data_IF_656248612768
#
_entry.id   IF_656248612768
#
_cell.length_a   1.000
_cell.length_b   1.000
_cell.length_c   1.000
_cell.angle_alpha   90.00
_cell.angle_beta   90.00
_cell.angle_gamma   90.00
#
_symmetry.space_group_name_H-M   'P 1'
#
loop_
_entity.id
_entity.type
_entity.pdbx_description
1 polymer ?
#
# COMPACT_ATOMS: atom_id res chain seq x y z
N UNK A 1 29.96 43.48 -13.34
CA UNK A 1 29.21 43.80 -12.18
C UNK A 1 27.98 42.25 -12.11
N UNK A 2 28.67 40.63 -11.88
CA UNK A 2 27.98 39.49 -12.05
C UNK A 2 27.28 39.89 -10.28
N UNK A 3 25.81 39.39 -10.84
CA UNK A 3 24.70 39.21 -9.62
C UNK A 3 25.39 37.62 -9.42
N UNK A 4 25.48 37.80 -8.09
CA UNK A 4 26.28 36.55 -7.55
C UNK A 4 24.28 35.62 -7.25
N UNK A 5 24.10 34.91 -8.41
CA UNK A 5 23.23 34.21 -8.07
C UNK A 5 23.09 32.93 -6.61
N UNK A 6 22.01 33.84 -5.75
CA UNK A 6 21.87 33.62 -4.66
C UNK A 6 21.50 32.09 -4.44
N UNK A 7 22.57 31.19 -3.96
CA UNK A 7 22.68 29.43 -4.44
C UNK A 7 21.40 29.04 -2.87
N UNK A 8 20.17 28.70 -3.13
CA UNK A 8 19.17 28.51 -2.47
C UNK A 8 19.84 26.94 -1.61
N UNK A 9 19.70 27.81 -0.43
CA UNK A 9 20.09 26.27 0.49
C UNK A 9 19.33 25.11 0.33
N UNK A 10 20.25 24.23 0.45
CA UNK A 10 19.38 22.47 0.28
C UNK A 10 18.71 22.26 1.08
N UNK A 11 18.56 22.79 2.07
CA UNK A 11 17.23 22.97 3.39
C UNK A 11 16.17 23.74 2.90
N UNK A 12 16.18 24.94 2.52
CA UNK A 12 15.01 25.62 2.03
C UNK A 12 14.69 24.90 1.04
N UNK A 13 14.83 23.80 -0.18
CA UNK A 13 14.34 23.50 -1.00
C UNK A 13 13.86 22.17 -0.58
N UNK A 14 14.32 21.26 0.91
CA UNK A 14 13.27 20.20 1.10
C UNK A 14 12.43 20.88 2.18
N UNK A 15 12.22 21.77 2.67
CA UNK A 15 11.16 22.47 3.19
C UNK A 15 10.10 22.65 2.31
N UNK A 16 10.59 22.75 1.01
CA UNK A 16 9.47 23.21 -0.23
C UNK A 16 9.22 21.81 -0.41
N UNK A 17 9.49 21.09 -0.59
CA UNK A 17 9.04 19.47 -0.99
C UNK A 17 8.08 19.33 0.23
N UNK A 18 6.70 18.87 -0.69
CA UNK A 18 5.86 17.84 0.46
C UNK A 18 6.22 16.68 1.15
N UNK A 19 7.29 16.37 1.54
CA UNK A 19 7.75 15.10 2.12
C UNK A 19 7.67 15.37 3.64
N UNK A 20 7.06 14.30 4.23
CA UNK A 20 7.43 14.16 5.66
C UNK A 20 8.33 13.68 5.95
N UNK A 21 9.05 14.09 6.61
CA UNK A 21 10.55 14.02 7.93
C UNK A 21 10.08 13.21 9.19
N UNK A 22 10.21 12.45 9.48
CA UNK A 22 10.21 11.92 10.61
C UNK A 22 11.96 10.68 11.03
N UNK A 23 12.47 11.62 12.10
CA UNK A 23 13.36 10.85 12.71
C UNK A 23 13.51 9.87 13.77
N UNK A 24 13.58 8.70 14.22
CA UNK A 24 13.65 7.85 15.04
C UNK A 24 15.30 7.50 15.82
N UNK A 25 15.37 7.57 17.09
CA UNK A 25 16.23 6.78 17.82
C UNK A 25 16.26 5.67 17.42
N UNK A 26 17.31 4.70 18.32
CA UNK A 26 18.07 3.71 18.13
C UNK A 26 16.51 2.27 18.70
N UNK A 27 15.86 2.85 19.65
CA UNK A 27 14.50 2.32 19.94
C UNK A 27 13.44 2.27 19.00
N UNK A 28 13.16 2.85 18.24
CA UNK A 28 12.39 3.46 17.40
C UNK A 28 11.07 4.43 18.08
N UNK A 29 11.78 5.08 18.82
CA UNK A 29 10.80 6.78 19.46
C UNK A 29 11.09 7.29 18.17
N UNK A 30 10.02 8.10 18.28
CA UNK A 30 9.92 9.77 17.74
C UNK A 30 10.97 10.56 18.23
N UNK A 31 11.84 11.01 17.59
CA UNK A 31 12.71 11.82 18.17
C UNK A 31 12.67 13.61 17.88
N UNK A 32 12.48 13.48 16.18
CA UNK A 32 12.14 14.48 15.34
C UNK A 32 11.29 14.45 14.32
N UNK A 33 9.73 15.71 13.88
CA UNK A 33 9.55 15.08 12.26
C UNK A 33 9.19 16.61 12.36
N UNK A 34 9.10 17.13 10.54
CA UNK A 34 8.73 18.19 10.10
C UNK A 34 7.41 18.47 10.20
N UNK A 35 7.05 19.66 9.85
CA UNK A 35 5.82 20.20 9.69
C UNK A 35 5.25 19.54 8.67
N UNK A 36 5.75 19.35 7.27
CA UNK A 36 4.35 17.97 6.74
C UNK A 36 4.11 16.84 7.48
N UNK A 37 5.20 16.45 7.89
CA UNK A 37 4.75 14.68 8.81
C UNK A 37 3.79 15.33 9.61
N UNK A 38 3.73 16.09 10.80
CA UNK A 38 2.63 16.77 11.33
C UNK A 38 1.40 17.09 10.72
N UNK A 39 1.35 17.55 9.94
CA UNK A 39 0.27 17.40 9.30
C UNK A 39 -0.44 16.44 8.75
N UNK A 40 0.12 15.64 8.39
CA UNK A 40 0.00 13.98 7.32
C UNK A 40 -0.45 12.77 8.58
N UNK A 41 0.73 12.82 9.28
CA UNK A 41 0.16 11.76 10.24
C UNK A 41 -0.46 12.22 11.23
N UNK A 42 -1.85 11.34 11.81
CA UNK A 42 -2.68 10.66 12.88
C UNK A 42 -1.77 11.30 14.13
N UNK A 43 -1.11 12.46 14.60
CA UNK A 43 -0.61 12.90 15.74
C UNK A 43 -1.56 13.71 16.54
N UNK A 44 -1.89 13.20 17.34
CA UNK A 44 -2.75 14.15 18.23
C UNK A 44 -1.74 15.24 19.33
N UNK A 45 -1.90 16.47 18.41
CA UNK A 45 -1.11 17.51 18.57
C UNK A 45 -0.56 18.04 19.42
N UNK A 46 0.05 17.28 20.43
CA UNK A 46 0.51 17.89 21.49
C UNK A 46 2.20 17.57 21.40
N UNK A 47 2.26 16.40 21.48
CA UNK A 47 3.84 15.61 21.56
C UNK A 47 3.84 14.19 21.18
N UNK A 48 4.45 14.33 19.90
CA UNK A 48 5.00 13.37 19.22
C UNK A 48 5.61 12.15 19.90
N UNK A 49 6.87 13.11 20.29
CA UNK A 49 8.23 12.50 20.84
C UNK A 49 8.26 11.87 21.99
N UNK A 50 9.24 10.46 21.77
CA UNK A 50 9.43 9.60 22.80
C UNK A 50 8.56 8.61 22.23
N UNK A 51 7.69 8.80 21.78
CA UNK A 51 6.37 7.60 21.13
C UNK A 51 7.17 6.82 20.77
N UNK A 52 6.71 5.12 20.32
CA UNK A 52 7.37 4.52 19.10
C UNK A 52 6.57 5.17 18.25
N UNK A 53 7.06 4.80 17.14
CA UNK A 53 6.71 5.08 15.59
C UNK A 53 5.35 3.78 15.84
N UNK A 54 5.71 2.68 16.18
CA UNK A 54 3.88 1.68 15.44
C UNK A 54 2.80 2.65 16.02
N UNK A 55 3.20 3.12 17.33
CA UNK A 55 1.80 3.99 17.71
C UNK A 55 1.08 4.67 17.06
N UNK A 56 1.71 5.49 15.98
CA UNK A 56 1.51 5.90 14.66
C UNK A 56 0.45 5.60 14.06
N UNK A 57 0.54 4.03 13.71
CA UNK A 57 0.09 3.47 12.65
C UNK A 57 -1.11 2.51 13.27
N UNK A 58 -2.40 2.21 12.54
CA UNK A 58 -3.62 1.03 12.82
C UNK A 58 -2.79 -0.06 13.19
N UNK A 59 -3.78 -0.58 13.89
CA UNK A 59 -3.19 -2.10 15.01
C UNK A 59 -2.59 -3.18 13.76
N UNK A 60 -3.76 -2.80 12.76
CA UNK A 60 -3.27 -3.94 11.66
C UNK A 60 -2.41 -3.80 10.59
N UNK A 61 -1.69 -2.54 10.70
CA UNK A 61 0.15 -2.19 10.00
C UNK A 61 0.70 -2.32 10.93
N UNK A 62 0.58 -2.18 12.01
CA UNK A 62 1.80 -2.69 13.01
C UNK A 62 2.66 -4.00 12.49
N UNK A 63 2.63 -4.58 12.39
CA UNK A 63 3.82 -5.95 12.45
C UNK A 63 3.89 -5.64 11.06
N UNK A 64 3.15 -5.14 9.87
CA UNK A 64 4.09 -4.87 8.94
C UNK A 64 5.42 -3.86 9.15
N UNK A 65 4.93 -2.53 9.60
CA UNK A 65 5.58 -1.55 9.94
C UNK A 65 6.95 -2.13 10.43
N UNK A 66 6.68 -3.01 11.74
CA UNK A 66 7.56 -3.65 12.47
C UNK A 66 8.41 -4.38 11.90
N UNK A 67 8.14 -5.48 10.87
CA UNK A 67 8.97 -6.24 10.10
C UNK A 67 9.79 -5.18 9.14
N UNK A 68 9.44 -4.25 8.57
CA UNK A 68 10.17 -3.31 7.23
C UNK A 68 11.56 -2.71 8.43
N UNK A 69 10.82 -2.18 9.84
CA UNK A 69 11.87 -1.48 10.65
C UNK A 69 13.24 -2.70 10.96
N UNK A 70 12.66 -4.05 11.10
CA UNK A 70 13.39 -4.77 11.39
C UNK A 70 14.55 -5.31 10.06
N UNK A 71 13.70 -5.59 8.92
CA UNK A 71 14.58 -5.69 7.94
C UNK A 71 15.94 -4.41 7.65
N UNK A 72 15.43 -3.26 7.98
CA UNK A 72 16.25 -2.26 7.53
C UNK A 72 17.62 -2.63 9.09
N UNK A 73 17.06 -2.62 10.44
CA UNK A 73 18.11 -2.98 11.33
C UNK A 73 19.20 -4.16 11.06
N UNK A 74 18.50 -5.40 10.34
CA UNK A 74 19.20 -6.41 9.91
C UNK A 74 19.97 -6.13 8.91
N UNK A 75 20.12 -5.19 8.27
CA UNK A 75 20.80 -5.06 6.93
C UNK A 75 22.27 -5.04 7.22
N UNK A 76 23.26 -5.97 6.95
CA UNK A 76 24.96 -5.98 7.40
C UNK A 76 25.58 -4.02 6.93
N UNK A 77 25.30 -4.36 5.80
CA UNK A 77 25.58 -2.81 4.79
C UNK A 77 25.25 -1.54 5.92
N UNK A 78 26.64 -1.32 6.17
CA UNK A 78 26.98 0.52 6.22
C UNK A 78 26.45 1.23 5.02
N UNK A 79 25.28 2.06 5.62
CA UNK A 79 24.09 2.76 4.77
C UNK A 79 23.56 2.27 3.90
N UNK A 80 22.68 1.05 4.18
CA UNK A 80 21.81 0.66 3.53
C UNK A 80 21.04 0.92 2.40
N UNK A 81 20.81 0.80 0.98
CA UNK A 81 19.74 1.80 0.29
C UNK A 81 18.59 1.85 1.09
N UNK A 82 18.06 2.52 1.43
CA UNK A 82 16.31 3.10 1.50
C UNK A 82 15.47 1.85 1.51
N UNK A 83 15.02 1.79 2.43
CA UNK A 83 14.02 0.47 2.34
C UNK A 83 12.51 1.31 1.90
N UNK A 84 11.90 0.78 0.95
CA UNK A 84 10.66 1.56 -0.01
C UNK A 84 9.73 0.89 0.48
N UNK A 85 8.64 1.21 1.20
CA UNK A 85 7.36 1.03 1.50
C UNK A 85 6.50 1.58 0.91
N UNK A 86 4.81 1.27 0.78
CA UNK A 86 3.72 2.00 0.50
C UNK A 86 2.99 1.53 1.69
N UNK A 87 2.47 2.76 2.75
CA UNK A 87 1.43 2.64 3.74
C UNK A 87 -0.12 3.08 3.30
N UNK A 88 -1.15 2.70 3.77
CA UNK A 88 -2.22 3.11 3.62
C UNK A 88 -3.02 4.07 5.29
N UNK A 89 -2.37 5.32 5.04
CA UNK A 89 -3.38 5.72 6.60
C UNK A 89 -4.88 6.00 5.75
N UNK A 90 -5.93 6.19 6.92
CA UNK A 90 -7.12 6.36 6.49
C UNK A 90 -7.31 7.65 5.51
N UNK A 91 -7.64 7.43 4.34
CA UNK A 91 -7.92 8.47 3.00
C UNK A 91 -6.42 8.97 2.44
N UNK A 92 -5.40 8.32 3.29
CA UNK A 92 -3.75 8.96 2.31
C UNK A 92 -3.30 7.88 1.70
N UNK A 93 -2.58 7.69 0.36
CA UNK A 93 -1.29 6.49 0.58
C UNK A 93 0.14 7.46 0.71
N UNK A 94 0.63 6.78 1.51
CA UNK A 94 2.11 7.14 1.68
C UNK A 94 3.00 6.16 0.70
N UNK A 95 4.01 7.27 0.34
CA UNK A 95 5.63 6.38 0.06
C UNK A 95 6.72 6.71 1.05
N UNK A 96 6.54 5.80 1.76
CA UNK A 96 7.67 6.01 2.71
C UNK A 96 9.38 4.89 2.31
N UNK A 97 10.59 5.90 2.48
CA UNK A 97 11.70 5.39 2.37
C UNK A 97 11.88 5.18 4.04
N UNK A 98 12.59 4.10 4.25
CA UNK A 98 13.23 3.90 5.53
C UNK A 98 14.64 4.05 5.42
N UNK A 99 15.76 4.56 5.98
CA UNK A 99 16.97 4.51 6.42
C UNK A 99 17.68 4.08 7.60
N UNK A 100 18.01 3.40 8.08
CA UNK A 100 19.25 3.07 8.85
C UNK A 100 20.38 3.94 9.09
N UNK A 101 20.37 4.71 10.74
CA UNK A 101 21.65 5.42 10.46
C UNK A 101 22.57 4.71 11.68
N UNK A 102 23.74 4.97 11.02
CA UNK A 102 25.04 4.23 11.72
C UNK A 102 25.74 5.27 12.56
N UNK A 103 26.16 5.20 13.57
CA UNK A 103 27.35 5.99 14.44
C UNK A 103 29.05 5.73 13.64
N UNK A 104 29.69 6.18 14.06
CA UNK A 104 30.89 5.98 13.64
C UNK A 104 31.78 4.63 13.91
N UNK A 105 31.11 3.81 15.26
CA UNK A 105 31.25 2.25 15.44
C UNK A 105 30.58 1.32 14.05
N UNK A 106 29.61 2.15 13.28
CA UNK A 106 29.09 0.48 12.69
C UNK A 106 27.39 0.48 13.49
N UNK A 107 27.02 0.78 14.34
CA UNK A 107 26.35 0.86 15.44
C UNK A 107 24.45 1.35 14.85
N UNK A 108 24.05 0.92 15.34
CA UNK A 108 22.43 1.64 14.91
C UNK A 108 22.60 3.00 15.74
N UNK A 109 22.42 3.77 14.89
CA UNK A 109 22.26 5.13 15.59
C UNK A 109 20.88 5.96 16.26
N UNK A 110 19.88 5.09 14.69
CA UNK A 110 18.59 5.33 14.87
C UNK A 110 17.83 5.10 13.15
N UNK A 111 16.72 6.04 13.18
CA UNK A 111 16.31 5.86 11.59
C UNK A 111 16.07 6.84 11.01
N UNK A 112 15.95 7.24 9.37
CA UNK A 112 15.48 8.76 8.99
C UNK A 112 14.30 8.02 8.12
N UNK A 113 13.17 8.50 8.30
CA UNK A 113 11.68 7.85 7.27
C UNK A 113 11.29 9.15 6.70
N UNK A 114 11.33 9.24 5.22
CA UNK A 114 11.10 10.00 4.55
C UNK A 114 9.80 9.35 3.78
N UNK A 115 8.71 10.37 3.57
CA UNK A 115 7.44 10.08 3.20
C UNK A 115 6.85 10.99 2.37
N UNK A 116 6.23 10.25 1.13
CA UNK A 116 5.51 11.46 0.50
C UNK A 116 4.18 11.09 -0.06
N UNK A 117 3.01 12.00 -0.66
CA UNK A 117 1.58 11.93 0.00
C UNK A 117 1.40 11.61 -1.53
N UNK A 118 0.99 10.22 -2.02
CA UNK A 118 0.92 10.16 -3.27
C UNK A 118 -0.51 9.63 -3.55
N UNK A 119 -1.38 9.76 -2.87
CA UNK A 119 -2.95 10.30 -2.93
C UNK A 119 -3.70 10.30 -4.40
N UNK A 120 -2.92 11.86 -5.03
CA UNK A 120 -3.51 12.29 -5.64
C UNK A 120 -3.13 11.40 -7.21
N UNK A 121 -1.49 10.88 -6.96
CA UNK A 121 -0.91 10.17 -8.39
C UNK A 121 -1.99 9.19 -8.01
N UNK A 122 -2.43 8.45 -7.12
CA UNK A 122 -2.87 7.07 -7.48
C UNK A 122 -4.89 6.80 -7.19
N UNK A 123 -5.14 7.95 -7.05
CA UNK A 123 -6.93 7.98 -6.77
C UNK A 123 -7.44 9.32 -7.38
N UNK A 124 -8.54 8.94 -7.80
CA UNK A 124 -9.12 10.33 -8.56
C UNK A 124 -9.77 11.49 -7.84
N UNK A 125 -9.94 12.29 -8.17
CA UNK A 125 -11.02 13.40 -7.44
C UNK A 125 -12.16 12.73 -7.46
N UNK A 126 -12.80 12.49 -6.61
CA UNK A 126 -14.25 12.32 -6.36
C UNK A 126 -14.93 14.03 -6.42
N UNK A 127 -15.60 14.38 -7.04
CA UNK A 127 -16.16 15.69 -6.26
C UNK A 127 -16.81 15.82 -5.56
N UNK A 128 -16.90 17.00 -5.05
CA UNK A 128 -17.11 17.86 -3.41
C UNK A 128 -18.05 17.13 -2.54
N UNK A 129 -19.18 15.97 -3.39
CA UNK A 129 -20.48 15.78 -2.84
C UNK A 129 -20.33 14.53 -1.63
N UNK A 130 -19.11 13.78 -1.64
CA UNK A 130 -18.96 12.60 -1.14
C UNK A 130 -18.26 12.93 0.48
N UNK A 131 -19.25 12.34 1.35
CA UNK A 131 -19.47 11.52 2.53
C UNK A 131 -17.80 12.01 3.19
N UNK A 132 -17.48 12.98 4.04
CA UNK A 132 -16.38 13.09 5.07
C UNK A 132 -16.03 11.60 5.25
N UNK A 133 -15.85 10.48 5.17
CA UNK A 133 -15.17 9.13 5.29
C UNK A 133 -15.20 8.45 4.29
N UNK A 134 -15.58 8.67 2.35
CA UNK A 134 -15.18 7.85 1.67
C UNK A 134 -13.70 7.51 1.14
N UNK A 135 -13.42 6.44 1.40
CA UNK A 135 -11.75 6.33 1.25
C UNK A 135 -12.04 6.62 -0.65
N UNK A 136 -11.05 7.62 -1.24
CA UNK A 136 -10.78 7.73 -2.65
C UNK A 136 -10.57 6.36 -3.19
N UNK A 137 -11.62 6.45 -4.35
CA UNK A 137 -11.36 5.31 -5.46
C UNK A 137 -9.91 5.21 -6.11
N UNK A 138 -9.48 3.87 -6.12
CA UNK A 138 -7.54 4.10 -6.88
C UNK A 138 -7.37 3.53 -8.04
N UNK A 139 -7.06 4.36 -9.08
CA UNK A 139 -6.99 3.88 -10.69
C UNK A 139 -5.53 3.72 -11.16
N UNK A 140 -4.69 3.90 -9.79
CA UNK A 140 -3.64 3.24 -9.87
C UNK A 140 -2.99 2.56 -8.79
N UNK A 141 -2.41 0.80 -8.78
CA UNK A 141 -1.98 0.56 -7.68
C UNK A 141 -0.70 0.66 -7.46
N UNK A 142 -0.54 1.41 -6.44
CA UNK A 142 1.30 1.34 -6.10
C UNK A 142 2.12 -0.04 -5.76
N UNK A 143 2.92 -0.67 -6.81
CA UNK A 143 3.79 -1.30 -6.53
C UNK A 143 5.26 -1.06 -6.56
N UNK A 144 6.02 -2.23 -5.62
CA UNK A 144 7.52 -2.13 -5.27
C UNK A 144 8.00 -3.60 -6.56
N UNK A 145 9.12 -2.58 -6.98
CA UNK A 145 9.96 -3.33 -7.95
C UNK A 145 11.26 -2.90 -8.09
N UNK A 146 11.83 -4.12 -7.70
CA UNK A 146 13.60 -3.35 -7.87
C UNK A 146 14.06 -2.20 -6.99
N UNK A 147 13.65 -2.25 -5.99
CA UNK A 147 13.96 -0.24 -5.46
C UNK A 147 13.21 0.53 -6.07
N UNK A 148 11.98 0.31 -6.88
CA UNK A 148 11.61 1.41 -7.81
C UNK A 148 9.70 1.55 -7.68
N UNK A 149 9.06 2.67 -8.03
CA UNK A 149 7.47 2.11 -7.28
C UNK A 149 6.90 2.45 -9.21
N UNK A 150 6.10 1.09 -9.19
CA UNK A 150 5.55 1.04 -10.42
C UNK A 150 4.01 1.54 -10.20
N UNK A 151 3.37 2.08 -10.78
CA UNK A 151 1.92 2.35 -10.86
C UNK A 151 0.86 1.54 -12.23
N UNK A 152 0.34 0.51 -11.51
CA UNK A 152 -0.12 -0.34 -12.19
C UNK A 152 -1.83 0.17 -12.26
N UNK A 153 -1.85 0.31 -13.53
CA UNK A 153 -3.49 0.74 -13.63
C UNK A 153 -4.57 -0.45 -13.49
N UNK A 154 -5.65 -0.15 -12.55
CA UNK A 154 -6.38 -0.95 -12.21
C UNK A 154 -6.94 -1.81 -12.85
N UNK A 155 -7.44 -1.09 -14.46
CA UNK A 155 -8.48 -1.87 -15.40
C UNK A 155 -7.05 -2.59 -16.25
N UNK A 156 -5.82 -2.80 -16.16
CA UNK A 156 -4.50 -4.09 -16.59
C UNK A 156 -4.63 -4.72 -15.71
N UNK A 157 -5.54 -5.25 -14.31
CA UNK A 157 -4.73 -5.64 -13.35
C UNK A 157 -5.93 -6.98 -13.03
N UNK A 158 -5.59 -8.36 -13.24
CA UNK A 158 -6.25 -9.45 -13.27
C UNK A 158 -6.70 -9.62 -12.40
N UNK A 159 -6.39 -10.01 -10.90
CA UNK A 159 -6.25 -10.60 -9.31
C UNK A 159 -5.50 -9.71 -8.72
N UNK A 160 -6.32 -9.70 -7.32
CA UNK A 160 -4.80 -9.54 -6.35
C UNK A 160 -4.77 -10.67 -5.65
N UNK A 161 -3.50 -11.03 -5.10
CA UNK A 161 -3.61 -12.31 -3.99
C UNK A 161 -2.53 -11.54 -2.90
N UNK A 162 -3.21 -12.20 -1.45
CA UNK A 162 -2.75 -11.90 -0.21
C UNK A 162 -1.76 -13.48 0.15
N UNK A 163 -0.33 -12.85 0.41
CA UNK A 163 0.66 -14.18 1.16
C UNK A 163 1.34 -14.14 1.86
N UNK A 164 0.77 -14.08 3.25
CA UNK A 164 0.87 -14.08 4.46
C UNK A 164 0.97 -12.52 4.54
N UNK A 165 1.95 -11.49 4.78
CA UNK A 165 2.22 -10.17 4.82
C UNK A 165 2.16 -9.39 3.70
N UNK A 166 2.06 -10.34 2.60
CA UNK A 166 2.53 -9.25 1.81
C UNK A 166 1.60 -9.72 0.65
N UNK A 167 1.07 -8.90 -0.10
CA UNK A 167 0.06 -8.71 -1.40
C UNK A 167 0.64 -8.48 -2.51
N UNK A 168 0.09 -9.71 -3.80
CA UNK A 168 0.64 -8.83 -4.80
C UNK A 168 -0.54 -8.66 -6.02
N UNK A 169 0.07 -8.19 -6.70
CA UNK A 169 -0.67 -7.41 -8.51
C UNK A 169 -0.18 -8.54 -9.38
N UNK A 170 -1.03 -9.15 -9.91
CA UNK A 170 -1.38 -9.74 -11.17
C UNK A 170 -1.75 -8.88 -12.20
N UNK A 171 -1.27 -8.85 -13.30
CA UNK A 171 -1.43 -7.93 -14.61
C UNK A 171 -1.00 -9.28 -15.73
N UNK A 172 -1.54 -9.01 -17.08
CA UNK A 172 -0.46 -9.54 -18.63
C UNK A 172 0.84 -8.74 -18.03
N UNK A 173 1.57 -8.11 -17.65
CA UNK A 173 2.82 -8.24 -17.64
C UNK A 173 3.65 -8.99 -16.46
N UNK A 174 2.59 -9.46 -15.77
CA UNK A 174 2.98 -10.72 -14.95
C UNK A 174 2.62 -10.12 -12.69
N UNK A 175 3.23 -10.41 -11.85
CA UNK A 175 3.44 -10.25 -10.76
C UNK A 175 4.13 -9.39 -10.05
N UNK A 176 3.21 -8.29 -9.17
CA UNK A 176 4.27 -7.34 -9.06
C UNK A 176 3.89 -7.02 -7.18
N UNK A 177 4.50 -6.54 -6.58
CA UNK A 177 4.53 -7.07 -5.05
C UNK A 177 3.97 -5.38 -4.71
N UNK A 178 2.62 -5.23 -3.63
CA UNK A 178 2.28 -4.56 -3.08
C UNK A 178 2.36 -4.34 -2.14
N UNK A 179 2.22 -3.29 -1.56
CA UNK A 179 2.52 -2.94 0.14
C UNK A 179 1.50 -2.74 1.34
N UNK A 180 0.38 -2.27 0.27
CA UNK A 180 -1.21 -2.23 0.02
C UNK A 180 -1.78 -3.77 1.14
N UNK A 181 -2.33 -3.57 1.99
CA UNK A 181 -2.96 -4.85 2.20
C UNK A 181 -4.43 -5.22 1.32
N UNK A 182 -4.29 -6.66 1.10
CA UNK A 182 -5.35 -6.79 -0.08
C UNK A 182 -7.47 -6.25 0.70
N UNK A 183 -7.31 -6.31 2.06
CA UNK A 183 -8.94 -5.25 2.38
C UNK A 183 -8.97 -3.51 2.21
N UNK A 184 -7.94 -3.15 2.47
CA UNK A 184 -7.56 -1.79 2.38
C UNK A 184 -7.78 -1.42 0.48
N UNK A 185 -7.04 -2.60 -0.41
CA UNK A 185 -7.40 -2.63 -1.86
C UNK A 185 -8.98 -2.86 -2.42
N UNK A 186 -9.20 -3.68 -1.37
CA UNK A 186 -10.81 -4.25 -1.82
C UNK A 186 -11.74 -3.12 -1.53
N UNK A 187 -11.62 -2.30 -0.46
CA UNK A 187 -12.20 -1.14 -0.46
C UNK A 187 -11.95 0.28 -1.38
N UNK A 188 -10.91 -0.11 -2.32
CA UNK A 188 -10.62 1.13 -2.75
C UNK A 188 -10.87 0.82 -4.39
N UNK A 189 -10.92 -0.17 -4.95
CA UNK A 189 -10.93 -0.46 -6.37
C UNK A 189 -12.58 -0.51 -6.30
N UNK A 190 -12.86 -0.23 -7.80
CA UNK A 190 -14.30 0.13 -8.51
C UNK A 190 -14.83 -1.53 -8.22
N UNK A 191 -15.87 -1.31 -6.94
CA UNK A 191 -16.56 -2.29 -6.62
C UNK A 191 -17.54 -2.76 -8.16
N UNK A 192 -17.73 -2.09 -9.41
CA UNK A 192 -18.49 -2.55 -10.50
C UNK A 192 -17.76 -4.06 -11.52
N UNK A 193 -16.01 -3.46 -11.15
CA UNK A 193 -15.26 -4.06 -11.84
C UNK A 193 -14.53 -5.62 -10.86
N UNK A 194 -14.27 -5.07 -9.73
CA UNK A 194 -13.36 -6.24 -8.59
C UNK A 194 -14.40 -6.80 -7.56
N UNK A 195 -14.04 -8.05 -6.99
CA UNK A 195 -14.37 -8.24 -6.67
C UNK A 195 -13.87 -9.52 -5.27
N UNK A 196 -14.20 -9.10 -3.73
CA UNK A 196 -13.32 -10.32 -3.16
C UNK A 196 -14.14 -11.58 -3.24
N UNK A 197 -13.78 -12.47 -3.71
CA UNK A 197 -13.88 -13.90 -3.58
C UNK A 197 -13.16 -14.68 -2.77
N UNK A 198 -12.38 -14.56 -1.99
CA UNK A 198 -11.80 -14.96 -1.19
C UNK A 198 -10.82 -14.27 -0.10
N UNK A 199 -10.60 -14.59 1.21
CA UNK A 199 -9.92 -13.98 2.49
C UNK A 199 -8.62 -13.41 1.74
N UNK A 200 -8.34 -14.39 0.93
CA UNK A 200 -6.77 -13.86 0.18
C UNK A 200 -7.05 -13.56 -1.34
N UNK A 201 -8.30 -13.69 -2.30
CA UNK A 201 -8.36 -12.86 -3.21
C UNK A 201 -9.29 -11.83 -3.78
N UNK A 202 -9.24 -10.82 -4.32
CA UNK A 202 -9.79 -10.05 -5.35
C UNK A 202 -9.60 -10.16 -6.49
N UNK A 203 -10.53 -10.39 -7.34
CA UNK A 203 -10.37 -10.73 -8.86
C UNK A 203 -10.82 -9.48 -9.25
N UNK A 204 -10.81 -9.28 -10.64
CA UNK A 204 -11.37 -8.38 -11.77
C UNK A 204 -12.54 -9.26 -12.68
N UNK A 205 -13.61 -8.60 -12.13
CA UNK A 205 -14.54 -9.74 -13.05
C UNK A 205 -14.58 -9.36 -14.43
N UNK A 206 -14.10 -8.25 -14.88
CA UNK A 206 -13.82 -7.43 -16.62
C UNK A 206 -12.47 -9.32 -17.21
N UNK A 207 -12.32 -9.63 -16.30
CA UNK A 207 -11.56 -11.07 -17.04
C UNK A 207 -12.28 -12.16 -16.66
N UNK A 208 -13.21 -12.21 -16.17
CA UNK A 208 -13.28 -13.56 -16.02
C UNK A 208 -14.18 -14.37 -16.82
N UNK A 209 -13.39 -15.37 -17.34
CA UNK A 209 -13.39 -16.69 -18.07
C UNK A 209 -14.36 -17.57 -17.90
N UNK A 210 -14.34 -18.61 -17.13
CA UNK A 210 -14.80 -19.89 -16.69
C UNK A 210 -15.00 -19.79 -15.08
N UNK A 211 -15.87 -20.19 -14.69
CA UNK A 211 -16.22 -20.89 -13.32
C UNK A 211 -16.48 -22.50 -13.18
N UNK A 212 -15.20 -22.46 -12.66
CA UNK A 212 -15.16 -23.98 -12.15
C UNK A 212 -15.92 -24.64 -11.22
N UNK A 213 -16.64 -25.90 -11.33
CA UNK A 213 -17.01 -26.26 -10.31
C UNK A 213 -16.18 -27.61 -10.19
N UNK A 214 -15.88 -28.14 -8.87
CA UNK A 214 -15.10 -29.56 -8.89
C UNK A 214 -15.34 -29.80 -7.19
N UNK A 215 -15.70 -31.58 -6.89
CA UNK A 215 -15.90 -32.15 -5.49
C UNK A 215 -16.58 -30.68 -4.53
N UNK A 216 -17.54 -29.82 -4.98
CA UNK A 216 -18.04 -28.85 -4.00
C UNK A 216 -17.35 -27.56 -3.52
N UNK A 217 -16.19 -27.42 -4.35
CA UNK A 217 -15.58 -25.96 -4.73
C UNK A 217 -15.77 -25.73 -5.68
N UNK A 218 -15.36 -24.09 -5.72
CA UNK A 218 -15.98 -23.26 -6.44
C UNK A 218 -14.40 -22.53 -6.89
N UNK A 219 -14.13 -22.08 -7.64
CA UNK A 219 -12.89 -21.70 -8.58
C UNK A 219 -13.56 -20.91 -10.05
N UNK A 220 -12.87 -19.66 -10.05
CA UNK A 220 -12.87 -18.54 -10.68
C UNK A 220 -11.72 -18.66 -11.78
N UNK A 221 -11.41 -18.86 -13.28
CA UNK A 221 -10.93 -18.47 -14.27
C UNK A 221 -10.71 -17.76 -14.73
N UNK A 222 -9.80 -16.89 -14.73
CA UNK A 222 -9.62 -15.21 -15.62
C UNK A 222 -8.97 -15.86 -16.70
N UNK A 223 -9.44 -14.68 -17.48
CA UNK A 223 -8.55 -14.36 -19.64
C UNK A 223 -6.99 -14.26 -19.01
N UNK A 224 -6.61 -14.81 -20.02
CA UNK A 224 -5.08 -14.95 -19.87
C UNK A 224 -4.21 -15.36 -18.83
N UNK A 225 -4.87 -16.03 -17.75
CA UNK A 225 -3.98 -16.67 -16.33
C UNK A 225 -4.29 -18.30 -16.68
N UNK A 226 -3.27 -19.25 -15.86
CA UNK A 226 -3.82 -20.34 -15.81
C UNK A 226 -3.98 -20.95 -14.64
N UNK A 227 -4.18 -19.79 -13.46
CA UNK A 227 -4.56 -19.95 -12.12
C UNK A 227 -5.87 -20.16 -11.97
N UNK A 228 -6.70 -21.34 -10.78
CA UNK A 228 -7.48 -21.05 -10.92
C UNK A 228 -7.90 -20.59 -9.51
N UNK A 229 -8.30 -19.28 -9.22
CA UNK A 229 -8.69 -19.05 -8.11
C UNK A 229 -9.93 -19.64 -7.55
N UNK A 230 -9.48 -19.83 -6.04
CA UNK A 230 -10.43 -20.33 -5.03
C UNK A 230 -11.86 -19.58 -4.38
N UNK A 231 -13.03 -19.98 -5.04
CA UNK A 231 -13.88 -18.75 -4.41
C UNK A 231 -14.54 -19.27 -3.42
N UNK A 232 -14.87 -18.31 -2.17
CA UNK A 232 -15.26 -18.57 -0.69
C UNK A 232 -16.76 -19.02 -0.71
N UNK A 233 -17.31 -20.05 0.20
CA UNK A 233 -18.66 -20.34 -0.43
C UNK A 233 -19.67 -18.94 0.07
N UNK A 234 -19.03 -17.97 0.86
CA UNK A 234 -20.07 -17.14 1.10
C UNK A 234 -19.59 -15.85 0.20
N UNK A 235 -19.46 -15.75 -0.97
CA UNK A 235 -18.87 -15.42 -1.80
C UNK A 235 -19.24 -15.49 -3.18
N UNK A 236 -19.82 -17.61 -3.57
CA UNK A 236 -20.31 -17.94 -4.74
C UNK A 236 -21.55 -17.01 -4.98
N UNK A 237 -21.84 -16.60 -4.17
CA UNK A 237 -23.79 -16.49 -4.33
C UNK A 237 -23.57 -14.74 -5.37
N UNK A 238 -22.81 -13.95 -4.53
CA UNK A 238 -22.32 -12.91 -4.97
C UNK A 238 -21.83 -12.30 -6.45
N UNK A 239 -21.18 -13.33 -6.40
CA UNK A 239 -19.80 -13.93 -7.88
C UNK A 239 -21.26 -14.01 -8.96
N UNK A 240 -21.79 -15.35 -8.61
CA UNK A 240 -23.13 -15.37 -9.46
C UNK A 240 -23.94 -14.02 -9.95
N UNK A 241 -24.39 -13.75 -9.08
CA UNK A 241 -25.16 -12.34 -9.04
C UNK A 241 -24.75 -11.36 -10.26
N UNK A 242 -23.24 -11.06 -9.59
CA UNK A 242 -22.55 -9.73 -10.61
C UNK A 242 -21.85 -10.11 -11.87
N UNK A 243 -22.15 -11.15 -12.40
CA UNK A 243 -21.73 -12.04 -13.74
C UNK A 243 -23.44 -12.42 -14.81
N UNK A 244 -24.49 -11.95 -13.57
CA UNK A 244 -25.76 -12.21 -14.32
C UNK A 244 -25.70 -13.60 -14.81
N UNK A 245 -25.43 -14.97 -13.78
CA UNK A 245 -25.58 -15.81 -14.08
C UNK A 245 -26.67 -16.29 -13.10
N UNK A 246 -27.24 -16.94 -12.69
CA UNK A 246 -29.19 -17.31 -12.54
C UNK A 246 -28.54 -18.54 -11.35
N UNK A 247 -28.55 -18.74 -10.17
CA UNK A 247 -28.31 -19.77 -9.71
C UNK A 247 -29.16 -21.23 -10.16
N UNK A 248 -28.29 -22.12 -10.82
CA UNK A 248 -29.50 -22.85 -11.36
C UNK A 248 -30.00 -23.57 -10.56
N UNK A 249 -31.20 -23.89 -9.68
CA UNK A 249 -31.70 -24.60 -8.64
C UNK A 249 -31.01 -25.94 -8.44
N UNK A 250 -30.05 -26.15 -7.54
CA UNK A 250 -29.43 -27.62 -7.15
C UNK A 250 -30.65 -28.34 -6.76
N UNK A 251 -31.67 -29.13 -7.81
CA UNK A 251 -32.52 -29.83 -7.45
C UNK A 251 -32.18 -31.04 -8.15
N UNK A 252 -31.28 -31.60 -7.22
CA UNK A 252 -31.83 -33.22 -7.10
C UNK A 252 -30.00 -33.73 -6.85
#
# INVERSE_FOLDING_TARGET
MEARASAVSPLYLLERFEAGIVNLDEQRRVVSMNDFARRVLPVEAKQPFDRFVLSFHPERSQPKVEFMLDQAARCPVVNPPPMTMIINIPERVLLIKVTKLSDMRGDTAGYTLIFYDITEVVSHEEPASAKPQAKRQLHKIPTVSQNRIVLVDADEVTYIRAEGHYTWVSSARGSSFCNLNISDLADRLDGASFLRIHRSYVANLTFAEQIVRDEGKVSLKLHGDTTLLPVSRTSVPKLLERLGIAEADSAR
#
